data_IF_578866040780
#
_entry.id   IF_578866040780
#
_cell.length_a   1.000
_cell.length_b   1.000
_cell.length_c   1.000
_cell.angle_alpha   90.00
_cell.angle_beta   90.00
_cell.angle_gamma   90.00
#
_symmetry.space_group_name_H-M   'P 1'
#
loop_
_entity.id
_entity.type
_entity.pdbx_description
1 polymer ?
#
# COMPACT_ATOMS: atom_id res chain seq x y z
N UNK A 1 2.54 5.29 -38.78
CA UNK A 1 3.23 4.09 -37.40
C UNK A 1 1.44 3.85 -37.08
N UNK A 2 1.18 2.88 -36.89
CA UNK A 2 -0.17 2.19 -36.19
C UNK A 2 -0.10 2.66 -34.53
N UNK A 3 -1.21 3.20 -33.71
CA UNK A 3 -0.95 3.32 -32.77
C UNK A 3 -1.11 2.36 -32.21
N UNK A 4 -0.54 2.09 -30.84
CA UNK A 4 -1.01 0.58 -30.38
C UNK A 4 -2.74 0.96 -29.93
N UNK A 5 -3.34 -0.16 -29.76
CA UNK A 5 -4.32 0.34 -28.48
C UNK A 5 -4.51 -0.73 -27.80
N UNK A 6 -4.80 -0.52 -26.66
CA UNK A 6 -5.20 -1.39 -25.38
C UNK A 6 -6.13 -2.37 -25.95
N UNK A 7 -5.37 -4.18 -25.18
CA UNK A 7 -5.94 -5.30 -25.64
C UNK A 7 -6.95 -5.99 -24.73
N UNK A 8 -7.75 -5.00 -24.20
CA UNK A 8 -8.51 -5.32 -23.01
C UNK A 8 -9.53 -4.51 -23.53
N UNK A 9 -9.54 -2.98 -24.13
CA UNK A 9 -11.01 -2.46 -24.22
C UNK A 9 -10.78 -1.93 -25.33
N UNK A 10 -9.82 -2.17 -26.63
CA UNK A 10 -9.40 -1.84 -27.74
C UNK A 10 -9.45 -0.07 -28.23
N UNK A 11 -9.25 0.82 -27.23
CA UNK A 11 -9.00 2.25 -27.04
C UNK A 11 -7.94 2.68 -27.21
N UNK A 12 -7.83 3.94 -27.56
CA UNK A 12 -6.36 4.20 -27.66
C UNK A 12 -5.70 4.47 -25.81
N UNK A 13 -4.61 4.14 -25.78
CA UNK A 13 -3.48 4.20 -25.02
C UNK A 13 -3.26 5.31 -24.35
N UNK A 14 -4.65 6.18 -24.06
CA UNK A 14 -4.14 7.56 -23.67
C UNK A 14 -5.31 7.85 -22.60
N UNK A 15 -5.04 9.06 -21.61
CA UNK A 15 -6.32 9.26 -20.67
C UNK A 15 -6.75 10.69 -21.12
N UNK A 16 -7.87 10.87 -21.18
CA UNK A 16 -8.30 12.53 -20.91
C UNK A 16 -8.41 13.28 -20.03
N UNK A 17 -8.03 14.54 -19.95
CA UNK A 17 -7.98 15.34 -18.46
C UNK A 17 -9.17 16.35 -18.90
N UNK A 18 -10.09 16.47 -18.42
CA UNK A 18 -11.10 17.17 -18.68
C UNK A 18 -10.72 18.64 -18.03
N UNK A 19 -10.16 19.99 -18.49
CA UNK A 19 -9.99 20.90 -17.34
C UNK A 19 -11.47 21.54 -16.78
N UNK A 20 -11.33 21.72 -15.53
CA UNK A 20 -12.66 22.04 -15.01
C UNK A 20 -13.36 23.38 -15.61
N UNK A 21 -14.95 23.26 -15.44
CA UNK A 21 -15.49 24.33 -16.50
C UNK A 21 -15.73 25.62 -15.98
N UNK A 22 -14.45 26.42 -15.35
CA UNK A 22 -14.39 27.34 -15.20
C UNK A 22 -13.26 28.26 -16.20
N UNK A 23 -12.89 27.29 -17.35
CA UNK A 23 -12.04 28.05 -18.47
C UNK A 23 -12.68 28.42 -19.51
N UNK A 24 -12.73 28.90 -20.16
CA UNK A 24 -13.84 29.51 -21.47
C UNK A 24 -13.33 28.71 -22.52
N UNK A 25 -14.49 28.07 -22.91
CA UNK A 25 -14.56 27.98 -24.91
C UNK A 25 -13.87 27.78 -25.63
N UNK A 26 -12.11 27.60 -25.13
CA UNK A 26 -11.30 26.74 -26.10
C UNK A 26 -9.86 26.14 -25.06
N UNK A 27 -10.59 25.19 -24.52
CA UNK A 27 -9.98 24.40 -23.80
C UNK A 27 -9.54 22.64 -24.77
N UNK A 28 -8.02 22.73 -25.20
CA UNK A 28 -7.72 21.60 -26.04
C UNK A 28 -7.85 20.50 -24.90
N UNK A 29 -9.16 19.66 -25.33
CA UNK A 29 -8.62 18.70 -23.96
C UNK A 29 -7.08 17.80 -23.72
N UNK A 30 -6.68 17.84 -22.87
CA UNK A 30 -5.33 17.51 -22.45
C UNK A 30 -5.22 16.15 -22.86
N UNK A 31 -4.24 15.47 -23.21
CA UNK A 31 -4.10 13.68 -23.42
C UNK A 31 -3.03 13.11 -23.06
N UNK A 32 -3.07 12.19 -21.75
CA UNK A 32 -1.63 12.02 -21.45
C UNK A 32 -1.73 10.38 -21.79
N UNK A 33 -0.19 9.89 -21.48
CA UNK A 33 -0.28 8.70 -21.90
C UNK A 33 -0.51 7.81 -20.87
N UNK A 34 -1.20 6.63 -21.40
CA UNK A 34 -1.21 5.43 -20.48
C UNK A 34 -1.19 4.18 -21.19
N UNK A 35 -0.01 3.40 -21.30
CA UNK A 35 0.47 2.62 -21.90
C UNK A 35 1.37 1.70 -21.22
N UNK A 36 1.83 0.79 -20.80
CA UNK A 36 1.82 -0.61 -20.16
C UNK A 36 2.38 -1.70 -21.13
N UNK A 37 3.37 -1.24 -21.68
CA UNK A 37 3.78 -2.20 -22.91
C UNK A 37 4.27 -3.15 -21.71
N UNK A 38 4.02 -4.83 -22.41
CA UNK A 38 4.48 -6.11 -21.62
C UNK A 38 5.27 -6.47 -22.72
N UNK A 39 6.15 -7.40 -22.34
CA UNK A 39 7.47 -7.92 -23.15
C UNK A 39 7.10 -8.65 -24.35
N UNK A 40 6.02 -9.00 -24.38
CA UNK A 40 5.36 -9.99 -25.43
C UNK A 40 4.89 -9.31 -27.03
N UNK A 41 4.79 -7.93 -26.24
CA UNK A 41 3.97 -6.00 -27.19
C UNK A 41 2.44 -6.47 -27.42
N UNK A 42 2.58 -6.93 -26.59
CA UNK A 42 0.74 -6.55 -25.78
C UNK A 42 0.84 -5.11 -25.20
N UNK A 43 -0.36 -4.11 -25.07
CA UNK A 43 0.02 -3.28 -24.67
C UNK A 43 -1.73 -2.87 -23.74
N UNK A 44 -1.90 -2.61 -23.08
CA UNK A 44 -2.83 -2.07 -22.57
C UNK A 44 -2.88 -0.53 -21.25
N UNK A 45 -3.85 -0.35 -20.88
CA UNK A 45 -3.78 1.00 -20.16
C UNK A 45 -3.85 -0.16 -18.36
N UNK A 46 -3.35 0.80 -17.71
CA UNK A 46 -3.13 0.53 -16.34
C UNK A 46 -4.35 0.13 -15.85
N UNK A 47 -5.13 0.45 -15.42
CA UNK A 47 -6.63 -0.10 -15.16
C UNK A 47 -6.79 -1.78 -15.57
N UNK A 48 -7.28 -1.19 -16.99
CA UNK A 48 -7.38 -2.66 -17.90
C UNK A 48 -6.65 -3.61 -17.45
N UNK A 49 -4.97 -3.57 -17.30
CA UNK A 49 -4.34 -4.55 -16.67
C UNK A 49 -4.60 -5.02 -15.44
N UNK A 50 -4.95 -4.41 -14.61
CA UNK A 50 -4.93 -4.53 -12.98
C UNK A 50 -6.32 -5.19 -13.29
N UNK A 51 -7.21 -4.89 -13.96
CA UNK A 51 -8.76 -6.12 -13.35
C UNK A 51 -8.36 -7.04 -13.85
N UNK A 52 -7.41 -7.28 -14.54
CA UNK A 52 -6.81 -8.73 -14.75
C UNK A 52 -6.18 -9.41 -14.01
N UNK A 53 -5.56 -8.69 -12.52
CA UNK A 53 -4.88 -9.04 -11.52
C UNK A 53 -4.43 -10.29 -11.45
N UNK A 54 -6.14 -10.82 -10.76
CA UNK A 54 -6.18 -12.53 -10.26
C UNK A 54 -5.61 -13.41 -11.50
N UNK A 55 -5.75 -12.91 -12.22
CA UNK A 55 -5.67 -13.86 -13.68
C UNK A 55 -4.22 -13.86 -14.06
N UNK A 56 -3.70 -12.82 -13.94
CA UNK A 56 -2.24 -12.51 -14.35
C UNK A 56 -1.30 -13.36 -13.36
N UNK A 57 -1.65 -12.72 -11.80
CA UNK A 57 -1.08 -13.19 -11.13
C UNK A 57 -0.96 -14.52 -10.48
N UNK A 58 -2.29 -15.61 -10.53
CA UNK A 58 -2.77 -17.17 -10.55
C UNK A 58 -1.64 -17.72 -12.21
N UNK A 59 -1.57 -17.27 -12.93
CA UNK A 59 -1.20 -17.93 -14.41
C UNK A 59 0.09 -17.11 -14.67
N UNK A 60 0.79 -16.49 -14.61
CA UNK A 60 1.89 -15.52 -14.57
C UNK A 60 2.09 -15.40 -16.39
N UNK A 61 0.68 -15.17 -17.15
CA UNK A 61 0.42 -15.15 -17.87
C UNK A 61 -0.14 -13.83 -19.07
N UNK A 62 0.99 -13.32 -20.34
CA UNK A 62 -0.31 -12.09 -20.75
C UNK A 62 -1.71 -12.72 -20.88
N UNK A 63 -3.09 -11.75 -20.56
CA UNK A 63 -4.08 -12.10 -20.88
C UNK A 63 -4.55 -11.57 -21.73
N UNK A 64 -3.96 -11.40 -22.79
CA UNK A 64 -4.49 -11.23 -24.78
C UNK A 64 -3.45 -12.13 -25.39
N UNK A 65 -2.16 -12.22 -25.24
CA UNK A 65 -1.51 -13.71 -25.75
C UNK A 65 -1.10 -15.00 -25.14
N UNK A 66 -1.35 -14.78 -24.40
CA UNK A 66 -1.22 -16.39 -23.05
C UNK A 66 0.70 -16.39 -22.76
N UNK A 67 1.18 -15.68 -23.66
CA UNK A 67 2.60 -15.57 -23.15
C UNK A 67 3.17 -15.42 -22.01
N UNK A 68 4.20 -16.58 -21.56
CA UNK A 68 4.48 -16.07 -20.26
C UNK A 68 5.49 -14.92 -19.93
N UNK A 69 4.82 -14.19 -18.32
CA UNK A 69 5.53 -13.13 -18.66
C UNK A 69 6.80 -12.73 -17.51
N UNK A 70 7.12 -13.54 -16.24
CA UNK A 70 8.29 -13.27 -15.91
C UNK A 70 9.51 -13.02 -16.62
N UNK A 71 10.62 -12.33 -16.44
CA UNK A 71 11.84 -12.00 -16.93
C UNK A 71 12.80 -13.71 -16.94
N UNK A 72 12.41 -14.22 -16.33
CA UNK A 72 13.68 -15.74 -16.32
C UNK A 72 12.72 -17.39 -16.43
N UNK A 73 13.18 -17.46 -17.68
CA UNK A 73 12.85 -18.98 -18.55
C UNK A 73 13.35 -20.29 -17.00
N UNK A 74 12.70 -20.18 -16.00
CA UNK A 74 13.49 -20.90 -14.88
C UNK A 74 11.87 -21.88 -15.03
N UNK A 75 11.63 -23.07 -15.32
CA UNK A 75 10.74 -24.23 -15.40
C UNK A 75 9.62 -24.30 -14.42
N UNK A 76 8.60 -25.14 -14.66
CA UNK A 76 8.05 -25.21 -13.31
C UNK A 76 8.18 -25.81 -12.54
N UNK A 77 8.56 -25.17 -10.99
CA UNK A 77 8.73 -25.82 -10.36
C UNK A 77 7.68 -24.92 -8.88
N UNK A 78 7.22 -24.58 -8.23
CA UNK A 78 6.13 -25.77 -8.27
C UNK A 78 5.01 -25.19 -6.92
N UNK A 79 3.87 -25.82 -6.73
CA UNK A 79 2.56 -25.51 -6.59
C UNK A 79 3.11 -24.71 -4.88
N UNK A 80 2.93 -23.66 -4.68
CA UNK A 80 2.27 -23.10 -3.46
C UNK A 80 1.31 -21.95 -4.13
N UNK A 81 -0.42 -21.95 -3.11
CA UNK A 81 -0.96 -20.91 -3.14
C UNK A 81 -0.48 -19.81 -2.00
N UNK A 82 -0.51 -18.83 -3.13
CA UNK A 82 -0.59 -17.58 -2.01
C UNK A 82 -0.02 -17.55 -1.10
N UNK A 83 1.44 -17.38 -1.04
CA UNK A 83 2.17 -16.73 0.17
C UNK A 83 3.39 -16.87 -0.54
N UNK A 84 4.04 -16.05 -0.66
CA UNK A 84 5.92 -16.12 -0.53
C UNK A 84 6.39 -14.73 -1.51
N UNK A 85 6.34 -13.71 -1.51
CA UNK A 85 6.81 -12.02 -2.16
C UNK A 85 7.94 -12.43 -2.64
N UNK A 86 8.67 -13.46 -1.77
CA UNK A 86 10.76 -13.64 -2.06
C UNK A 86 10.85 -14.46 -3.13
N UNK A 87 10.54 -15.05 -4.13
CA UNK A 87 11.05 -15.73 -5.15
C UNK A 87 10.65 -15.64 -6.41
N UNK A 88 9.43 -15.14 -6.68
CA UNK A 88 9.01 -14.92 -7.94
C UNK A 88 9.94 -14.05 -8.77
N UNK A 89 10.26 -14.32 -10.18
CA UNK A 89 10.65 -13.91 -11.31
C UNK A 89 9.99 -12.77 -11.75
N UNK A 90 10.56 -11.26 -11.98
CA UNK A 90 9.76 -10.01 -11.74
C UNK A 90 9.07 -10.10 -13.39
N UNK A 91 7.33 -9.92 -13.02
CA UNK A 91 7.12 -9.18 -14.78
C UNK A 91 7.29 -7.81 -15.13
N UNK A 92 8.58 -7.53 -15.99
CA UNK A 92 9.00 -6.45 -16.48
C UNK A 92 8.21 -5.48 -17.28
N UNK A 93 7.80 -4.26 -17.49
CA UNK A 93 7.44 -3.42 -18.59
C UNK A 93 7.66 -2.72 -19.03
N UNK A 94 7.67 -1.78 -19.78
CA UNK A 94 7.58 0.11 -19.95
C UNK A 94 6.27 0.55 -19.88
N UNK A 95 6.38 1.37 -18.62
CA UNK A 95 5.01 2.18 -18.18
C UNK A 95 5.13 3.62 -18.95
N UNK A 96 4.31 4.18 -20.11
CA UNK A 96 4.14 5.90 -19.82
C UNK A 96 3.08 6.36 -19.65
N UNK A 97 3.69 7.12 -18.54
CA UNK A 97 2.49 8.14 -17.86
C UNK A 97 2.44 9.56 -17.70
N UNK A 98 1.84 10.27 -17.53
CA UNK A 98 2.50 11.92 -17.24
C UNK A 98 3.68 12.19 -16.48
N UNK A 99 4.08 11.22 -16.25
CA UNK A 99 5.36 11.19 -15.13
C UNK A 99 6.71 10.53 -16.44
N UNK A 100 6.46 10.46 -17.41
CA UNK A 100 7.02 9.99 -18.74
C UNK A 100 6.95 8.57 -18.45
N UNK A 101 8.64 8.11 -19.28
CA UNK A 101 8.71 6.70 -19.98
C UNK A 101 9.28 6.08 -18.60
N UNK A 102 8.95 5.05 -17.71
CA UNK A 102 9.51 4.26 -16.64
C UNK A 102 10.00 2.81 -17.62
N UNK A 103 10.81 2.68 -18.07
CA UNK A 103 11.72 1.30 -18.50
C UNK A 103 11.97 0.28 -17.28
N UNK A 104 11.35 -1.00 -17.74
CA UNK A 104 11.64 -2.29 -16.58
C UNK A 104 11.09 -2.00 -15.14
N UNK A 105 9.53 -1.29 -15.02
CA UNK A 105 8.89 -1.24 -13.83
C UNK A 105 8.42 -2.75 -14.05
N UNK A 106 9.11 -3.06 -12.77
CA UNK A 106 8.30 -4.55 -11.87
C UNK A 106 6.98 -4.17 -11.53
N UNK A 107 5.92 -4.98 -12.12
CA UNK A 107 4.20 -5.19 -12.10
C UNK A 107 3.87 -6.16 -11.14
N UNK A 108 4.73 -7.06 -10.81
CA UNK A 108 4.45 -8.26 -10.02
C UNK A 108 3.79 -7.75 -8.93
N UNK A 109 4.09 -7.21 -7.86
CA UNK A 109 4.24 -6.46 -6.60
C UNK A 109 2.42 -6.00 -6.73
N UNK A 110 2.38 -5.20 -7.48
CA UNK A 110 1.22 -4.10 -7.81
C UNK A 110 -0.27 -5.49 -8.47
N UNK A 111 -0.02 -6.34 -9.29
CA UNK A 111 -0.56 -7.62 -10.15
C UNK A 111 -1.07 -8.12 -8.62
N UNK A 112 0.24 -8.78 -7.77
CA UNK A 112 0.15 -9.40 -7.07
C UNK A 112 -1.14 -8.69 -5.36
N UNK A 113 -0.76 -7.28 -5.36
CA UNK A 113 -1.42 -6.33 -4.16
C UNK A 113 -3.13 -6.16 -4.61
N UNK A 114 -3.26 -5.94 -6.46
CA UNK A 114 -4.29 -6.14 -6.57
C UNK A 114 -5.77 -7.50 -6.84
N UNK A 115 -4.92 -8.56 -7.32
CA UNK A 115 -5.32 -9.74 -6.72
C UNK A 115 -5.84 -10.32 -5.64
N UNK A 116 -5.02 -9.97 -4.53
CA UNK A 116 -5.38 -9.53 -3.04
C UNK A 116 -6.82 -9.24 -2.86
N UNK A 117 -6.92 -7.84 -3.34
CA UNK A 117 -8.00 -6.65 -3.16
C UNK A 117 -9.31 -7.11 -3.70
N UNK A 118 -8.65 -7.66 -5.25
CA UNK A 118 -9.94 -8.24 -5.78
C UNK A 118 -10.63 -9.66 -5.15
N UNK A 119 -10.01 -10.01 -4.59
CA UNK A 119 -10.73 -11.33 -3.53
C UNK A 119 -10.71 -11.34 -1.99
N UNK A 120 -10.29 -10.17 -1.84
CA UNK A 120 -10.74 -9.49 -0.10
C UNK A 120 -11.08 -8.00 -0.12
N UNK A 121 -11.91 -7.36 -0.97
CA UNK A 121 -11.98 -6.02 -0.43
C UNK A 121 -12.01 -5.22 0.67
N UNK A 122 -12.51 -5.83 1.53
CA UNK A 122 -12.91 -5.37 2.83
C UNK A 122 -11.19 -4.93 3.42
N UNK A 123 -10.10 -5.47 3.16
CA UNK A 123 -8.73 -5.59 3.24
C UNK A 123 -8.46 -3.99 2.62
N UNK A 124 -9.12 -2.97 1.69
CA UNK A 124 -8.71 -1.65 1.05
C UNK A 124 -8.32 -0.55 1.68
N UNK A 125 -9.27 -0.57 2.85
CA UNK A 125 -8.94 0.65 3.63
C UNK A 125 -7.97 0.12 4.45
N UNK A 126 -7.70 -1.32 5.20
CA UNK A 126 -6.68 -1.41 6.02
C UNK A 126 -5.49 -1.47 5.02
N UNK A 127 -5.38 -1.73 3.69
CA UNK A 127 -4.19 -1.16 3.07
C UNK A 127 -3.97 0.34 2.48
N UNK A 128 -4.71 1.25 2.51
CA UNK A 128 -4.95 2.44 2.04
C UNK A 128 -4.13 3.07 3.26
N UNK A 129 -4.46 2.47 4.48
CA UNK A 129 -3.85 2.92 6.01
C UNK A 129 -2.63 2.95 6.32
N UNK A 130 -2.29 1.20 5.82
CA UNK A 130 -0.71 0.90 5.53
C UNK A 130 0.41 1.87 4.94
N UNK A 131 0.08 2.41 3.80
CA UNK A 131 0.37 3.13 2.81
C UNK A 131 0.78 4.58 3.26
N UNK A 132 -0.24 5.26 4.30
CA UNK A 132 -0.41 6.30 5.02
C UNK A 132 0.68 5.81 5.95
N UNK A 133 0.38 5.04 6.57
CA UNK A 133 1.73 4.91 7.49
C UNK A 133 2.99 5.01 7.55
N UNK A 134 3.29 4.31 6.02
CA UNK A 134 4.60 4.01 5.40
C UNK A 134 5.16 5.88 5.40
N UNK A 135 4.09 6.22 4.45
CA UNK A 135 4.79 8.07 3.90
C UNK A 135 4.13 8.79 5.31
N UNK A 136 3.59 8.72 6.23
CA UNK A 136 3.83 9.59 7.38
C UNK A 136 2.58 10.33 7.11
N UNK A 137 1.74 10.12 6.33
CA UNK A 137 0.41 11.04 5.91
C UNK A 137 -0.60 11.06 7.40
N UNK A 138 -0.68 11.19 8.49
CA UNK A 138 -1.12 11.60 9.58
C UNK A 138 -2.86 12.31 9.02
N UNK A 139 -3.09 13.05 8.25
CA UNK A 139 -4.23 14.11 7.87
C UNK A 139 -4.90 12.51 6.84
N UNK A 140 -4.16 12.18 5.98
CA UNK A 140 -5.15 10.63 5.60
C UNK A 140 -5.62 9.71 6.42
N UNK A 141 -4.45 9.48 6.91
CA UNK A 141 -4.72 8.15 8.32
C UNK A 141 -5.90 8.48 8.81
N UNK A 142 -6.16 9.79 9.56
CA UNK A 142 -7.26 10.59 10.33
C UNK A 142 -8.50 10.57 9.74
N UNK A 143 -8.22 11.27 8.48
CA UNK A 143 -9.59 11.38 7.48
C UNK A 143 -10.49 9.81 7.25
N UNK A 144 -8.96 8.92 6.79
CA UNK A 144 -9.73 7.16 6.77
C UNK A 144 -10.43 6.78 8.23
N UNK A 145 -9.78 6.94 9.40
CA UNK A 145 -10.44 6.29 10.07
C UNK A 145 -11.73 7.24 10.35
N UNK A 146 -12.21 8.74 10.50
CA UNK A 146 -13.07 9.02 10.61
C UNK A 146 -14.27 8.11 9.71
N UNK A 147 -14.02 8.27 8.57
CA UNK A 147 -15.00 7.29 7.23
C UNK A 147 -15.01 5.95 7.82
N UNK A 148 -14.03 5.08 8.11
CA UNK A 148 -14.46 3.98 8.93
C UNK A 148 -15.59 3.96 9.49
N UNK A 149 -14.83 4.59 10.81
CA UNK A 149 -15.75 4.75 11.98
C UNK A 149 -17.01 5.28 11.69
N UNK A 150 -17.29 5.63 10.81
CA UNK A 150 -18.67 6.35 10.69
C UNK A 150 -19.38 5.11 9.59
N UNK A 151 -19.01 4.59 8.80
CA UNK A 151 -19.09 3.14 8.13
C UNK A 151 -19.57 1.50 8.62
N UNK A 152 -18.15 1.67 9.56
CA UNK A 152 -18.08 0.43 10.07
C UNK A 152 -17.36 0.61 11.87
N UNK A 153 -18.32 -0.40 13.18
CA UNK A 153 -17.93 0.20 14.17
C UNK A 153 -16.30 -0.13 14.63
N UNK A 154 -15.26 -1.01 14.25
CA UNK A 154 -14.38 -1.81 14.29
C UNK A 154 -12.87 -0.99 13.89
N UNK A 155 -12.96 0.42 14.11
CA UNK A 155 -11.56 1.39 13.82
C UNK A 155 -10.54 0.23 14.07
N UNK A 156 -10.45 -0.34 15.21
CA UNK A 156 -9.65 -1.07 16.42
C UNK A 156 -8.92 -2.30 15.08
N UNK A 157 -9.92 -2.99 14.84
CA UNK A 157 -9.29 -4.08 14.59
C UNK A 157 -8.57 -3.03 12.25
N UNK A 158 -8.55 -2.36 12.46
CA UNK A 158 -8.00 -1.57 10.78
C UNK A 158 -6.57 -1.45 11.77
N UNK A 159 -6.61 -0.51 12.50
CA UNK A 159 -5.06 0.35 13.36
C UNK A 159 -4.40 -0.87 13.34
N UNK A 160 -4.59 -2.23 14.06
CA UNK A 160 -4.14 -3.26 14.32
C UNK A 160 -4.22 -4.37 12.89
N UNK A 161 -3.83 -3.49 11.81
CA UNK A 161 -4.30 -5.05 10.76
C UNK A 161 -3.00 -5.97 10.70
N UNK A 162 -2.26 -6.34 10.46
CA UNK A 162 -1.10 -7.26 9.50
C UNK A 162 -1.13 -7.35 8.77
N UNK A 163 -0.53 -6.93 7.58
CA UNK A 163 -0.78 -7.45 6.10
C UNK A 163 -0.02 -8.12 5.85
N UNK A 164 -0.66 -9.58 4.92
CA UNK A 164 0.00 -11.10 4.78
C UNK A 164 1.51 -10.41 3.49
N UNK A 165 0.62 -9.45 2.81
CA UNK A 165 1.45 -9.15 1.46
C UNK A 165 2.85 -8.36 2.07
N UNK A 166 2.94 -7.91 3.05
CA UNK A 166 3.90 -7.13 3.74
C UNK A 166 4.61 -7.66 4.89
N UNK A 167 4.34 -8.75 4.78
CA UNK A 167 5.24 -9.96 5.98
C UNK A 167 4.32 -9.85 7.43
N UNK A 168 3.20 -9.69 7.45
CA UNK A 168 2.45 -9.44 8.63
C UNK A 168 2.56 -7.97 9.60
N UNK A 169 3.60 -7.15 8.80
CA UNK A 169 3.85 -5.84 9.48
C UNK A 169 2.38 -5.16 9.67
N UNK A 170 2.63 -4.36 10.44
CA UNK A 170 1.34 -3.75 11.25
C UNK A 170 1.87 -2.37 10.61
N UNK A 171 0.81 -1.35 10.75
CA UNK A 171 1.23 0.26 10.29
C UNK A 171 2.43 0.88 11.38
N UNK A 172 2.22 0.28 12.51
CA UNK A 172 3.47 0.94 13.23
C UNK A 172 4.97 0.19 13.11
N UNK A 173 4.85 -1.22 12.48
CA UNK A 173 6.04 -1.73 11.39
C UNK A 173 6.63 -0.42 10.68
N UNK A 174 5.71 -0.08 9.85
CA UNK A 174 6.01 0.64 8.89
C UNK A 174 6.47 2.06 8.75
N UNK A 175 5.21 2.64 9.41
CA UNK A 175 6.05 4.04 10.40
C UNK A 175 7.27 3.71 10.85
N UNK A 176 7.84 2.92 12.05
CA UNK A 176 8.82 2.67 12.96
C UNK A 176 10.21 2.29 11.11
N UNK A 177 10.02 1.55 10.09
CA UNK A 177 10.95 1.55 9.55
C UNK A 177 11.42 2.73 8.59
N UNK A 178 10.26 3.31 8.19
CA UNK A 178 10.54 4.82 7.22
C UNK A 178 10.92 5.91 7.47
N UNK A 179 11.03 5.97 9.14
CA UNK A 179 11.13 7.22 10.54
C UNK A 179 10.24 8.27 10.57
N UNK A 180 8.60 7.74 10.38
CA UNK A 180 7.54 8.40 10.44
C UNK A 180 7.38 8.76 11.82
N UNK A 181 7.92 9.89 12.48
CA UNK A 181 7.24 9.75 14.29
C UNK A 181 6.10 10.92 14.23
N UNK A 182 5.65 10.90 13.49
CA UNK A 182 4.22 11.20 13.64
C UNK A 182 3.06 10.51 14.06
N UNK A 183 3.46 9.76 12.64
CA UNK A 183 2.50 8.46 12.68
C UNK A 183 2.96 7.57 13.66
N UNK A 184 4.25 7.23 13.98
CA UNK A 184 4.02 6.48 15.36
C UNK A 184 3.62 6.87 16.73
N UNK A 185 3.43 8.12 17.00
CA UNK A 185 2.63 8.54 17.85
C UNK A 185 1.51 8.72 17.90
N UNK A 186 0.82 8.93 16.93
CA UNK A 186 -0.30 8.70 16.80
C UNK A 186 -1.08 7.00 16.77
N UNK A 187 0.02 6.19 16.17
CA UNK A 187 -0.34 4.77 16.29
C UNK A 187 -0.52 4.10 17.65
N UNK A 188 0.89 5.05 18.98
CA UNK A 188 0.78 4.50 19.96
C UNK A 188 -0.28 5.05 20.79
N UNK A 189 -0.65 6.28 20.62
CA UNK A 189 -2.10 7.04 21.47
C UNK A 189 -3.61 6.28 20.94
N UNK A 190 -3.35 5.71 19.40
CA UNK A 190 -4.70 4.84 19.23
C UNK A 190 -4.30 3.79 19.90
N UNK A 191 -3.55 2.85 19.59
CA UNK A 191 -3.96 1.29 19.85
C UNK A 191 -2.81 0.69 20.73
N UNK A 192 -1.95 1.59 21.46
CA UNK A 192 -1.17 0.69 22.44
C UNK A 192 -1.76 1.04 24.41
N UNK A 193 -1.65 -0.03 25.01
CA UNK A 193 -1.92 -0.32 26.13
C UNK A 193 -1.48 0.93 27.12
N UNK A 194 -0.29 1.64 26.37
CA UNK A 194 0.47 2.61 27.64
C UNK A 194 -0.45 3.68 27.90
N UNK A 195 -0.69 4.31 29.64
CA UNK A 195 -0.90 5.32 30.35
C UNK A 195 -1.11 6.81 29.41
N UNK A 196 -2.08 6.65 29.51
CA UNK A 196 -2.19 8.38 28.51
C UNK A 196 -1.26 9.24 29.15
N UNK A 197 -0.66 9.49 30.85
CA UNK A 197 0.18 9.93 31.06
C UNK A 197 1.38 10.36 30.53
N UNK A 198 1.64 9.10 30.02
CA UNK A 198 3.05 8.44 29.98
C UNK A 198 3.56 9.71 28.20
N UNK A 199 2.65 10.15 28.02
CA UNK A 199 2.51 10.72 26.20
C UNK A 199 3.39 11.81 26.27
N UNK A 200 4.23 12.61 25.62
CA UNK A 200 4.54 13.92 25.64
C UNK A 200 2.94 14.41 25.51
N UNK A 201 3.19 16.03 25.75
CA UNK A 201 2.01 16.64 25.84
C UNK A 201 1.90 16.94 24.05
N UNK A 202 2.75 17.46 23.46
CA UNK A 202 2.90 17.23 21.71
C UNK A 202 1.97 16.43 21.45
N UNK A 203 1.89 15.33 21.22
CA UNK A 203 1.84 13.92 21.12
C UNK A 203 -0.03 13.64 21.20
N UNK A 204 0.19 14.37 22.84
CA UNK A 204 -1.55 14.09 22.96
C UNK A 204 -2.50 15.16 22.27
N UNK A 205 -2.17 16.78 22.32
CA UNK A 205 -2.93 17.56 21.83
C UNK A 205 -2.79 17.64 20.38
N UNK A 206 -2.14 16.81 19.57
CA UNK A 206 -1.95 16.47 18.05
C UNK A 206 -3.19 15.59 18.20
N UNK A 207 -3.19 14.05 18.33
CA UNK A 207 -4.45 13.33 18.81
C UNK A 207 -5.59 13.79 18.57
N UNK A 208 -5.91 14.99 19.83
CA UNK A 208 -7.22 15.20 20.73
C UNK A 208 -7.47 15.99 19.05
N UNK A 209 -6.47 17.10 18.85
CA UNK A 209 -6.88 18.05 17.68
C UNK A 209 -7.60 17.38 16.56
N UNK A 210 -7.04 16.57 15.98
CA UNK A 210 -7.50 15.19 15.33
C UNK A 210 -9.18 14.54 15.29
N UNK A 211 -9.94 14.63 16.60
CA UNK A 211 -10.94 14.30 17.20
C UNK A 211 -11.09 12.98 17.16
N UNK A 212 -9.76 12.21 16.86
CA UNK A 212 -9.96 10.49 17.28
C UNK A 212 -9.30 10.63 18.91
N UNK A 213 -10.50 9.83 19.57
CA UNK A 213 -10.29 9.29 21.18
C UNK A 213 -8.81 8.24 20.76
N UNK A 214 -8.89 7.85 22.41
CA UNK A 214 -8.12 6.40 22.18
C UNK A 214 -9.00 5.66 22.21
N UNK A 215 -8.30 4.38 21.23
CA UNK A 215 -9.58 3.43 21.28
C UNK A 215 -9.08 2.39 22.66
N UNK A 216 -10.46 1.55 23.43
CA UNK A 216 -10.06 1.03 24.24
C UNK A 216 -9.13 -0.28 23.68
N UNK A 217 -7.81 -0.66 24.66
CA UNK A 217 -7.03 -1.78 24.08
C UNK A 217 -7.11 -2.16 25.42
N UNK A 218 -7.37 -3.73 25.41
CA UNK A 218 -7.20 -4.94 26.22
C UNK A 218 -5.46 -5.73 25.76
N UNK A 219 -5.12 -5.71 27.16
CA UNK A 219 -3.37 -6.03 26.81
C UNK A 219 -2.86 -6.65 26.01
N UNK A 220 -3.75 -7.59 25.05
CA UNK A 220 -3.67 -8.77 24.07
C UNK A 220 -3.88 -8.00 22.44
N UNK A 221 -4.47 -6.89 23.17
CA UNK A 221 -5.08 -5.89 21.68
C UNK A 221 -3.54 -4.74 21.67
N UNK A 222 -2.45 -4.95 22.54
CA UNK A 222 -1.30 -3.44 22.29
C UNK A 222 -0.73 -3.82 20.47
N UNK A 223 -0.27 -2.43 20.03
CA UNK A 223 -0.46 -2.25 18.77
C UNK A 223 1.64 -2.93 19.11
N UNK A 224 2.00 -2.66 19.88
CA UNK A 224 3.42 -2.67 20.51
C UNK A 224 3.79 -4.14 20.56
N UNK A 225 2.94 -5.06 20.60
CA UNK A 225 3.22 -6.41 21.11
C UNK A 225 2.61 -7.12 19.42
N UNK A 226 1.97 -6.30 18.61
CA UNK A 226 2.45 -7.06 17.34
C UNK A 226 3.67 -8.01 16.93
N UNK A 227 3.87 -8.80 15.94
CA UNK A 227 4.75 -9.59 15.21
C UNK A 227 4.65 -9.63 13.84
N UNK A 228 6.14 -8.95 13.25
CA UNK A 228 5.81 -9.50 11.33
C UNK A 228 6.36 -10.69 11.28
N UNK A 229 6.13 -11.37 10.05
CA UNK A 229 6.36 -12.84 9.80
C UNK A 229 7.66 -13.44 10.47
N UNK A 230 8.48 -12.32 10.87
CA UNK A 230 10.04 -12.87 10.97
C UNK A 230 9.72 -13.03 12.62
N UNK A 231 8.75 -12.70 13.36
CA UNK A 231 8.61 -12.27 14.99
C UNK A 231 9.30 -11.44 15.34
N UNK A 232 9.41 -10.25 14.57
CA UNK A 232 9.89 -8.81 15.50
C UNK A 232 8.72 -8.04 15.44
N UNK A 233 9.33 -7.24 16.75
CA UNK A 233 8.01 -6.23 17.09
C UNK A 233 8.25 -4.83 16.47
N UNK A 234 7.76 -4.10 16.55
CA UNK A 234 8.33 -2.43 16.09
C UNK A 234 9.66 -2.19 17.11
N UNK A 235 9.28 -2.62 18.08
CA UNK A 235 10.78 -2.31 18.64
C UNK A 235 11.76 -2.85 18.27
N UNK A 236 11.84 -4.15 17.84
CA UNK A 236 12.91 -4.46 17.02
C UNK A 236 12.97 -4.14 16.13
N UNK A 237 12.08 -3.67 15.22
CA UNK A 237 12.49 -2.79 13.56
C UNK A 237 12.88 -1.49 14.40
N UNK A 238 12.77 -0.76 15.69
CA UNK A 238 13.58 0.47 15.56
C UNK A 238 14.34 0.47 16.02
N UNK A 239 15.34 -0.60 16.69
CA UNK A 239 16.69 -1.10 16.64
C UNK A 239 17.66 -1.33 15.57
N UNK A 240 17.09 -1.27 14.38
CA UNK A 240 17.75 -1.85 13.09
C UNK A 240 18.16 0.16 12.57
N UNK A 241 17.68 1.30 13.03
CA UNK A 241 17.81 2.74 12.75
C UNK A 241 17.69 3.71 13.89
N UNK A 242 18.87 2.94 15.07
CA UNK A 242 19.05 3.31 16.39
C UNK A 242 19.41 5.08 15.82
N UNK A 243 19.76 5.61 15.03
CA UNK A 243 19.47 6.86 14.49
C UNK A 243 19.15 7.54 14.97
N UNK A 244 17.65 7.28 14.45
CA UNK A 244 16.16 8.23 14.35
C UNK A 244 15.48 7.69 15.64
N UNK A 245 15.40 6.38 16.30
CA UNK A 245 14.74 5.84 17.56
C UNK A 245 15.23 5.65 18.63
N UNK A 246 16.36 6.45 18.72
CA UNK A 246 16.56 6.51 20.21
C UNK A 246 16.37 7.08 20.86
N UNK A 247 15.92 7.80 21.09
CA UNK A 247 14.76 8.60 22.48
C UNK A 247 13.74 7.94 22.31
N UNK A 248 12.82 7.11 21.61
CA UNK A 248 11.21 6.25 21.69
C UNK A 248 12.07 5.52 22.76
N UNK A 249 13.33 4.47 22.19
CA UNK A 249 13.73 3.47 22.62
C UNK A 249 13.76 3.81 24.19
N UNK A 250 15.23 4.42 24.20
CA UNK A 250 15.50 5.17 25.67
C UNK A 250 13.97 5.03 26.41
N UNK A 251 13.06 5.58 26.06
CA UNK A 251 11.84 6.13 26.81
C UNK A 251 11.22 4.54 26.87
N UNK A 252 11.38 3.32 26.41
CA UNK A 252 10.52 2.41 26.51
C UNK A 252 9.20 2.35 25.10
N UNK A 253 9.61 3.41 24.54
CA UNK A 253 7.61 3.69 24.21
C UNK A 253 7.06 2.61 23.34
N UNK A 254 8.10 1.87 22.68
CA UNK A 254 7.79 1.01 21.29
C UNK A 254 7.93 -0.51 22.69
N UNK A 255 7.81 -0.86 24.17
CA UNK A 255 8.14 -1.57 24.57
C UNK A 255 6.66 -2.20 25.07
N UNK A 256 6.48 -3.32 24.62
CA UNK A 256 4.90 -3.48 25.67
C UNK A 256 4.66 -3.17 27.01
#
# INVERSE_FOLDING_TARGET
MSMSTCKACDEPLILRVDEDEDEGVNAESQTIPDDVALQCGCHFHWECLMDEASSVALSLKCPSCAAHLPANNAGPSASNQFLEAASSAPILVRYSNEGGVQENLDILPSLTEEAYIQNNPEARPARAFHVMCSEGDVAGIVELLRDVHDEVSDVGSLVRYQDPLAGMKSGLHLAVANGQEEAVWLLLWLSSATPSESFPQPARQVAESMGLGRLSVEADADIRALRDAQGRTAESVAQENLSVWRLLLEAGALSP
#
